data_IF_224322043712
#
_entry.id   IF_224322043712
#
_cell.length_a   1.000
_cell.length_b   1.000
_cell.length_c   1.000
_cell.angle_alpha   90.00
_cell.angle_beta   90.00
_cell.angle_gamma   90.00
#
_symmetry.space_group_name_H-M   'P 1'
#
loop_
_entity.id
_entity.type
_entity.pdbx_description
1 polymer ?
#
# COMPACT_ATOMS: atom_id res chain seq x y z
N UNK A 1 10.13 15.63 9.57
CA UNK A 1 8.52 15.74 9.55
C UNK A 1 8.01 14.68 10.15
N UNK A 2 6.99 14.23 11.28
CA UNK A 2 6.93 13.32 11.83
C UNK A 2 6.30 12.64 11.14
N UNK A 3 6.45 11.03 11.30
CA UNK A 3 5.53 9.92 10.53
C UNK A 3 4.69 9.20 11.42
N UNK A 4 3.81 8.67 10.92
CA UNK A 4 2.73 7.48 11.80
C UNK A 4 4.12 6.18 11.59
N UNK A 5 3.23 5.61 12.15
CA UNK A 5 3.84 3.69 12.05
C UNK A 5 3.71 3.39 10.73
N UNK A 6 3.83 2.32 10.04
CA UNK A 6 2.64 1.41 9.23
C UNK A 6 1.72 0.78 10.05
N UNK A 7 0.71 1.69 9.20
CA UNK A 7 -0.87 1.10 9.89
C UNK A 7 -1.67 0.25 8.62
N UNK A 8 -3.01 -0.43 8.76
CA UNK A 8 -3.74 -1.41 7.53
C UNK A 8 -4.49 -0.12 7.41
N UNK A 9 -4.87 -0.05 6.24
CA UNK A 9 -5.56 0.56 4.70
C UNK A 9 -6.67 -0.48 4.71
N UNK A 10 -7.87 0.33 4.28
CA UNK A 10 -8.96 -0.32 4.09
C UNK A 10 -9.46 0.33 2.39
N UNK A 11 -10.79 -0.07 2.09
CA UNK A 11 -11.54 0.14 0.87
C UNK A 11 -11.29 1.65 0.40
N UNK A 12 -11.20 2.52 1.62
CA UNK A 12 -11.90 3.61 1.21
C UNK A 12 -10.63 4.52 0.67
N UNK A 13 -9.45 3.46 0.98
CA UNK A 13 -7.92 4.14 0.81
C UNK A 13 -7.63 4.24 -0.37
N UNK A 14 -8.41 3.49 -1.68
CA UNK A 14 -8.22 3.31 -2.70
C UNK A 14 -7.43 4.41 -3.67
N UNK A 15 -8.48 5.93 -3.58
CA UNK A 15 -8.10 7.05 -4.39
C UNK A 15 -6.43 7.16 -3.64
N UNK A 16 -6.29 7.03 -2.85
CA UNK A 16 -5.54 7.91 -2.12
C UNK A 16 -4.08 6.84 -2.25
N UNK A 17 -4.22 5.49 -2.31
CA UNK A 17 -2.98 4.68 -2.95
C UNK A 17 -3.30 4.54 -4.40
N UNK A 18 -3.73 4.86 -4.65
CA UNK A 18 -3.84 5.01 -6.50
C UNK A 18 -3.46 6.13 -6.99
N UNK A 19 -3.19 7.92 -6.39
CA UNK A 19 -2.71 8.55 -6.45
C UNK A 19 -1.21 8.93 -5.76
N UNK A 20 -0.81 8.02 -4.76
CA UNK A 20 0.20 7.37 -4.91
C UNK A 20 1.05 6.67 -5.23
N UNK A 21 0.54 5.81 -5.96
CA UNK A 21 1.08 4.86 -6.95
C UNK A 21 1.64 5.63 -8.12
N UNK A 22 0.55 6.38 -8.60
CA UNK A 22 0.78 7.43 -10.19
C UNK A 22 1.75 8.61 -9.62
N UNK A 23 2.10 8.62 -8.47
CA UNK A 23 3.52 9.67 -8.34
C UNK A 23 5.11 9.35 -8.16
N UNK A 24 4.52 8.00 -7.64
CA UNK A 24 5.51 7.35 -7.78
C UNK A 24 6.32 6.51 -9.07
N UNK A 25 5.75 7.14 -9.71
CA UNK A 25 5.71 6.69 -11.40
C UNK A 25 5.41 5.22 -11.90
N UNK A 26 4.59 4.90 -10.59
CA UNK A 26 4.27 2.92 -11.29
C UNK A 26 3.21 3.21 -12.20
N UNK A 27 3.26 2.25 -12.53
CA UNK A 27 2.26 1.81 -14.27
C UNK A 27 1.26 0.82 -13.34
N UNK A 28 -0.03 1.55 -13.55
CA UNK A 28 -1.44 1.32 -12.87
C UNK A 28 -2.28 0.69 -14.11
N UNK A 29 -3.36 -0.40 -14.21
CA UNK A 29 -4.37 -0.91 -14.79
C UNK A 29 -5.64 -0.59 -13.79
N UNK A 30 -6.21 0.54 -14.09
CA UNK A 30 -7.02 0.71 -12.94
C UNK A 30 -8.51 0.56 -13.59
N UNK A 31 -8.31 -0.03 -15.27
CA UNK A 31 -9.72 -0.78 -15.04
C UNK A 31 -9.53 -2.24 -15.49
N UNK A 32 -8.58 -2.93 -14.80
CA UNK A 32 -8.20 -3.70 -14.83
C UNK A 32 -7.89 -4.53 -13.16
N UNK A 33 -6.55 -5.25 -13.16
CA UNK A 33 -6.16 -5.96 -11.84
C UNK A 33 -6.24 -4.41 -10.81
N UNK A 34 -5.60 -3.29 -11.31
CA UNK A 34 -5.50 -2.10 -10.22
C UNK A 34 -7.46 -1.59 -10.02
N UNK A 35 -8.14 -2.01 -10.75
CA UNK A 35 -9.71 -1.06 -10.25
C UNK A 35 -10.33 -1.13 -8.93
N UNK A 36 -10.86 -0.30 -8.73
CA UNK A 36 -11.70 -0.09 -7.16
C UNK A 36 -12.27 -1.66 -7.03
N UNK A 37 -13.30 -2.04 -8.20
CA UNK A 37 -14.17 -3.65 -8.20
C UNK A 37 -12.96 -4.50 -7.44
N UNK A 38 -11.47 -4.70 -8.17
CA UNK A 38 -10.84 -5.48 -7.91
C UNK A 38 -10.11 -5.70 -6.51
N UNK A 39 -9.75 -4.19 -6.45
CA UNK A 39 -9.21 -4.03 -4.89
C UNK A 39 -10.08 -4.28 -3.98
N UNK A 40 -11.62 -3.82 -4.15
CA UNK A 40 -12.26 -4.57 -2.71
C UNK A 40 -12.47 -5.15 -2.77
N UNK A 41 -13.13 -6.47 -4.08
CA UNK A 41 -13.09 -7.71 -4.30
C UNK A 41 -12.09 -8.32 -2.78
N UNK A 42 -10.62 -7.90 -3.62
CA UNK A 42 -9.77 -8.82 -2.82
C UNK A 42 -8.99 -8.87 -1.31
N UNK A 43 -9.92 -7.14 -0.78
CA UNK A 43 -9.58 -6.98 0.14
C UNK A 43 -10.75 -7.69 1.21
N UNK A 44 -12.02 -7.58 0.83
CA UNK A 44 -13.15 -8.25 1.07
C UNK A 44 -12.82 -9.96 1.57
N UNK A 45 -12.48 -10.67 0.43
CA UNK A 45 -12.13 -11.82 0.24
C UNK A 45 -10.82 -12.27 1.54
N UNK A 46 -10.50 -11.12 2.26
CA UNK A 46 -9.19 -11.40 3.22
C UNK A 46 -7.96 -12.04 2.76
N UNK A 47 -7.74 -12.03 1.64
CA UNK A 47 -6.24 -12.36 0.34
C UNK A 47 -5.48 -10.97 0.66
N UNK A 48 -6.04 -10.34 0.73
CA UNK A 48 -5.03 -8.83 0.41
C UNK A 48 -5.18 -8.18 1.96
N UNK A 49 -3.70 -7.87 1.96
CA UNK A 49 -3.99 -6.56 3.39
C UNK A 49 -3.49 -5.18 2.59
N UNK A 50 -3.23 -4.39 2.86
CA UNK A 50 -2.77 -3.32 2.80
C UNK A 50 -2.32 -2.13 3.49
N UNK A 51 -0.65 -1.96 3.98
CA UNK A 51 -0.37 -1.28 5.00
C UNK A 51 0.18 -0.02 4.27
N UNK A 52 0.27 0.74 5.23
CA UNK A 52 0.22 2.65 4.46
C UNK A 52 1.15 3.42 5.76
N UNK A 53 2.17 3.89 4.75
CA UNK A 53 3.18 4.86 5.96
C UNK A 53 2.12 6.54 5.62
N UNK A 54 1.93 6.94 6.36
CA UNK A 54 1.15 8.29 6.22
C UNK A 54 2.21 9.31 7.30
N UNK A 55 2.10 10.43 6.80
CA UNK A 55 2.85 11.50 7.46
C UNK A 55 2.06 12.24 9.01
N UNK A 56 2.23 13.06 9.92
CA UNK A 56 1.48 13.08 10.88
C UNK A 56 0.20 14.07 10.72
N UNK A 57 0.10 14.58 9.34
CA UNK A 57 -1.03 15.51 8.69
C UNK A 57 -1.92 14.61 8.31
N UNK A 58 -1.71 13.22 8.13
CA UNK A 58 -2.60 12.40 7.16
C UNK A 58 -2.39 12.19 5.78
N UNK A 59 -1.17 12.49 5.21
CA UNK A 59 -0.79 12.31 3.46
C UNK A 59 -0.30 10.52 3.74
N UNK A 60 -1.03 10.00 2.77
CA UNK A 60 0.15 8.93 2.40
C UNK A 60 1.07 8.83 1.84
N UNK A 61 2.40 8.36 1.98
CA UNK A 61 3.64 8.59 1.66
C UNK A 61 4.35 7.65 1.01
N UNK A 62 3.94 6.32 1.35
CA UNK A 62 4.07 4.81 1.23
C UNK A 62 2.83 3.86 1.51
N UNK A 63 3.09 3.11 0.40
CA UNK A 63 2.31 2.11 0.54
C UNK A 63 2.47 0.27 0.21
N UNK A 64 2.45 -0.65 0.67
CA UNK A 64 2.32 -2.27 0.45
C UNK A 64 0.76 -2.60 0.50
N UNK A 65 0.52 -3.39 -1.07
CA UNK A 65 0.22 -4.29 -1.24
C UNK A 65 0.31 -5.61 -0.94
N UNK A 66 -0.47 -6.20 -0.30
CA UNK A 66 0.41 -7.74 0.07
C UNK A 66 -0.69 -9.08 -0.56
N UNK A 67 -0.70 -9.81 -0.73
CA UNK A 67 -1.99 -11.36 -0.63
C UNK A 67 -0.81 -12.34 0.11
N UNK A 68 -1.55 -13.51 0.28
CA UNK A 68 -1.36 -14.33 0.46
C UNK A 68 -1.91 -15.48 -0.17
N UNK A 69 -1.29 -17.14 0.18
CA UNK A 69 -2.13 -18.42 -0.78
C UNK A 69 -2.34 -19.12 0.92
N UNK A 70 -2.29 -18.69 1.85
CA UNK A 70 -2.60 -19.56 3.07
C UNK A 70 -1.26 -20.38 3.51
N UNK A 71 -0.17 -19.98 2.68
CA UNK A 71 1.23 -21.31 2.72
C UNK A 71 2.52 -19.62 2.65
N UNK A 72 2.19 -18.98 1.80
CA UNK A 72 2.85 -17.41 1.77
C UNK A 72 2.30 -16.59 1.49
N UNK A 73 3.01 -15.50 1.96
CA UNK A 73 2.87 -14.20 1.67
C UNK A 73 3.43 -13.69 0.69
N UNK A 74 2.79 -12.47 -0.40
CA UNK A 74 3.40 -12.00 -1.54
C UNK A 74 3.25 -10.80 -1.79
N UNK A 75 4.41 -9.45 -1.85
CA UNK A 75 4.41 -8.54 -1.71
C UNK A 75 3.76 -7.69 -3.57
N UNK A 76 2.88 -7.50 -3.58
CA UNK A 76 2.20 -7.31 -5.26
C UNK A 76 2.39 -5.67 -5.47
N UNK A 77 2.83 -4.82 -5.08
CA UNK A 77 2.82 -3.89 -4.91
C UNK A 77 3.16 -2.99 -3.95
N UNK A 78 4.55 -1.97 -4.16
CA UNK A 78 5.08 -1.14 -3.25
C UNK A 78 5.62 0.15 -3.49
N UNK A 79 5.31 0.68 -3.32
CA UNK A 79 5.46 2.74 -3.51
C UNK A 79 5.49 3.32 -2.47
N UNK A 80 6.80 4.17 -3.04
CA UNK A 80 7.50 5.26 -1.46
C UNK A 80 7.07 6.61 -2.58
N UNK A 81 6.70 7.59 -2.05
CA UNK A 81 6.60 9.10 -2.82
C UNK A 81 7.84 9.23 -3.16
N UNK A 82 8.19 10.05 -3.98
CA UNK A 82 9.49 10.51 -4.82
C UNK A 82 10.54 11.08 -3.54
N UNK A 83 9.57 12.05 -3.03
CA UNK A 83 10.35 13.03 -2.53
C UNK A 83 10.89 12.40 -1.05
N UNK A 84 10.26 10.96 -0.41
CA UNK A 84 10.12 10.63 0.87
C UNK A 84 11.33 9.35 0.49
N UNK A 85 11.90 8.80 -0.97
CA UNK A 85 12.75 7.38 -0.75
C UNK A 85 14.05 7.69 -0.44
N UNK A 86 14.84 6.85 -0.01
CA UNK A 86 15.93 6.72 0.28
C UNK A 86 15.91 7.10 2.25
N UNK A 87 14.52 7.20 2.84
CA UNK A 87 15.16 7.32 3.74
C UNK A 87 14.40 5.87 5.32
N UNK A 88 14.43 4.76 3.85
CA UNK A 88 14.37 3.48 4.75
C UNK A 88 12.57 2.91 4.69
N UNK A 89 12.15 3.92 4.61
CA UNK A 89 10.22 3.95 4.09
C UNK A 89 9.79 2.76 3.53
N UNK A 90 10.46 1.98 2.63
CA UNK A 90 10.43 0.53 2.20
C UNK A 90 10.75 -0.42 3.14
N UNK A 91 11.52 -0.59 3.57
CA UNK A 91 12.22 -1.62 4.75
C UNK A 91 10.95 -1.26 6.03
N UNK A 92 10.40 -0.11 6.03
CA UNK A 92 9.17 0.21 6.96
C UNK A 92 7.93 -0.51 7.19
N UNK A 93 7.03 -0.62 5.70
CA UNK A 93 6.55 -1.17 5.36
C UNK A 93 6.49 -2.44 4.91
N UNK A 94 7.49 -3.19 4.55
CA UNK A 94 8.14 -4.73 4.72
C UNK A 94 7.96 -5.12 5.88
N UNK A 95 8.47 -4.89 7.03
CA UNK A 95 8.42 -4.72 8.30
C UNK A 95 6.76 -4.90 9.09
N UNK A 96 5.90 -3.74 8.46
CA UNK A 96 4.90 -3.89 9.21
C UNK A 96 3.77 -4.55 8.33
N UNK A 97 4.25 -5.39 7.22
CA UNK A 97 3.36 -6.21 6.35
C UNK A 97 3.62 -7.93 7.59
N UNK A 98 4.88 -8.12 8.07
CA UNK A 98 5.27 -9.10 9.01
C UNK A 98 4.27 -8.81 10.26
N UNK A 99 3.72 -8.16 10.80
CA UNK A 99 3.23 -7.98 11.96
C UNK A 99 1.95 -8.36 11.70
N UNK A 100 1.36 -10.07 12.07
CA UNK A 100 0.27 -10.04 12.33
C UNK A 100 0.01 -9.96 13.76
#
# INVERSE_FOLDING_TARGET
MKLKPPGWLNADDYPRIMTLRRAAGLHIRPKGRDSRRAFERQLASGIQTVVGIETAQGDLIGVALVTHDSRKGLINRLAVHLDWRRQGLAKNLIAGCLRN
#
